data_IF_048724328805
#
_entry.id   IF_048724328805
#
_cell.length_a   1.000
_cell.length_b   1.000
_cell.length_c   1.000
_cell.angle_alpha   90.00
_cell.angle_beta   90.00
_cell.angle_gamma   90.00
#
_symmetry.space_group_name_H-M   'P 1'
#
loop_
_entity.id
_entity.type
_entity.pdbx_description
1 polymer ?
#
# COMPACT_ATOMS: atom_id res chain seq x y z
N UNK A 1 12.68 12.12 1.97
CA UNK A 1 12.23 13.79 1.90
C UNK A 1 13.00 14.76 1.89
N UNK A 2 13.49 15.23 1.56
CA UNK A 2 14.46 16.37 1.93
C UNK A 2 13.70 17.58 2.23
N UNK A 3 14.66 18.83 2.82
CA UNK A 3 13.96 19.88 3.31
C UNK A 3 13.57 21.01 2.20
N UNK A 4 14.06 20.72 1.09
CA UNK A 4 13.54 21.28 -0.42
C UNK A 4 12.34 20.84 -0.69
N UNK A 5 12.18 19.15 -0.63
CA UNK A 5 10.71 18.49 -1.48
C UNK A 5 9.53 19.12 -0.22
N UNK A 6 9.82 19.43 0.96
CA UNK A 6 8.59 19.93 2.11
C UNK A 6 8.55 21.13 1.33
N UNK A 7 9.81 22.37 1.30
CA UNK A 7 9.72 23.46 1.21
C UNK A 7 8.83 23.85 -0.05
N UNK A 8 8.66 22.98 -1.33
CA UNK A 8 8.06 23.44 -2.62
C UNK A 8 6.57 22.75 -2.31
N UNK A 9 6.17 21.68 -1.57
CA UNK A 9 4.86 21.30 -1.26
C UNK A 9 3.87 22.38 -0.43
N UNK A 10 4.49 22.84 0.26
CA UNK A 10 4.03 24.07 1.10
C UNK A 10 3.89 25.29 0.42
N UNK A 11 4.54 25.49 -0.89
CA UNK A 11 4.60 26.98 -1.43
C UNK A 11 3.18 26.53 -2.73
N UNK A 12 2.79 25.45 -2.76
CA UNK A 12 1.56 24.74 -3.25
C UNK A 12 -0.13 25.03 -2.52
N UNK A 13 0.41 24.83 -1.45
CA UNK A 13 -1.03 25.57 -0.49
C UNK A 13 -1.32 26.67 -0.27
N UNK A 14 -0.09 27.51 -0.17
CA UNK A 14 -0.40 29.27 -0.72
C UNK A 14 -0.83 29.68 -1.80
N UNK A 15 -0.21 28.76 -3.02
CA UNK A 15 -0.48 29.19 -4.38
C UNK A 15 -2.41 29.11 -5.21
N UNK A 16 -2.98 28.46 -3.86
CA UNK A 16 -4.44 27.75 -4.18
C UNK A 16 -5.20 28.43 -3.09
N UNK A 17 -4.81 29.60 -2.01
CA UNK A 17 -5.23 30.49 -1.63
C UNK A 17 -4.93 32.16 -2.09
N UNK A 18 -4.15 32.11 -3.54
CA UNK A 18 -3.87 33.67 -3.80
C UNK A 18 -4.17 33.74 -5.26
N UNK A 19 -5.50 32.99 -5.56
CA UNK A 19 -5.85 33.60 -6.68
C UNK A 19 -6.61 34.89 -7.40
N UNK A 20 -6.75 35.35 -5.45
CA UNK A 20 -7.42 36.66 -5.57
C UNK A 20 -6.89 37.18 -4.40
N UNK A 21 -5.82 38.03 -5.17
CA UNK A 21 -5.54 39.55 -4.90
C UNK A 21 -3.94 40.20 -5.24
N UNK A 22 -4.46 40.38 -7.10
CA UNK A 22 -3.72 41.04 -7.85
C UNK A 22 -3.33 42.66 -6.90
N UNK A 23 -2.51 43.01 -6.41
CA UNK A 23 -1.80 44.53 -7.08
C UNK A 23 -1.46 44.73 -5.43
N UNK A 24 0.21 45.69 -5.74
CA UNK A 24 1.03 45.85 -4.80
C UNK A 24 1.54 45.52 -3.31
N UNK A 25 2.67 45.18 -4.05
CA UNK A 25 3.94 45.89 -2.90
C UNK A 25 5.38 45.35 -2.67
N UNK A 26 6.19 45.43 -4.28
CA UNK A 26 7.60 45.21 -4.13
C UNK A 26 8.38 45.74 -3.28
N UNK A 27 8.57 45.56 -2.00
CA UNK A 27 10.02 46.23 -1.56
C UNK A 27 10.03 45.53 -0.09
N UNK A 28 10.58 44.33 -0.06
CA UNK A 28 10.82 43.34 1.53
C UNK A 28 11.05 42.02 0.93
N UNK A 29 11.96 41.74 0.44
CA UNK A 29 11.83 40.35 -0.48
C UNK A 29 12.60 38.82 0.26
N UNK A 30 14.04 39.76 0.79
CA UNK A 30 15.01 38.47 1.11
C UNK A 30 14.93 38.11 2.82
N UNK A 31 14.51 38.77 3.51
CA UNK A 31 14.34 38.64 5.47
C UNK A 31 13.06 38.13 6.03
N UNK A 32 12.07 38.82 5.09
CA UNK A 32 11.08 38.08 5.15
C UNK A 32 10.85 36.78 5.21
N UNK A 33 11.20 35.96 3.75
CA UNK A 33 11.25 34.65 3.36
C UNK A 33 12.58 34.41 4.21
N UNK A 34 13.37 34.85 4.67
CA UNK A 34 14.26 33.77 5.73
C UNK A 34 13.33 33.45 7.11
N UNK A 35 12.57 34.90 7.71
CA UNK A 35 12.06 34.49 9.05
C UNK A 35 11.12 33.59 8.75
N UNK A 36 10.35 34.00 7.47
CA UNK A 36 9.22 32.57 7.39
C UNK A 36 9.66 31.41 7.40
N UNK A 37 11.22 31.18 6.74
CA UNK A 37 11.15 29.53 6.31
C UNK A 37 12.14 29.38 7.72
N UNK A 38 12.64 30.55 8.69
CA UNK A 38 12.84 29.86 10.45
C UNK A 38 11.62 29.17 11.25
N UNK A 39 10.35 30.03 10.81
CA UNK A 39 9.13 29.78 11.39
C UNK A 39 8.42 28.52 11.15
N UNK A 40 8.72 27.93 9.36
CA UNK A 40 8.62 26.69 9.05
C UNK A 40 9.33 25.92 9.82
N UNK A 41 10.57 26.11 9.85
CA UNK A 41 11.48 25.20 9.83
C UNK A 41 11.32 24.68 11.90
N UNK A 42 10.62 25.86 12.35
CA UNK A 42 10.64 25.53 13.66
C UNK A 42 9.15 24.77 13.90
N UNK A 43 7.93 25.65 12.92
CA UNK A 43 6.62 24.65 13.70
C UNK A 43 6.79 22.83 13.08
N UNK A 44 7.87 23.00 11.82
CA UNK A 44 7.95 21.79 11.44
C UNK A 44 8.73 20.63 12.30
N UNK A 45 9.59 21.01 13.35
CA UNK A 45 10.64 20.26 13.65
C UNK A 45 9.68 20.32 15.07
N UNK A 46 9.04 20.80 15.52
CA UNK A 46 8.19 20.44 16.87
C UNK A 46 7.20 19.83 16.55
N UNK A 47 6.21 19.73 15.33
CA UNK A 47 5.02 18.83 15.13
C UNK A 47 5.81 17.71 15.04
N UNK A 48 6.89 17.33 14.10
CA UNK A 48 7.65 16.30 13.65
C UNK A 48 8.07 15.09 15.69
N UNK A 49 8.27 16.39 16.38
CA UNK A 49 9.04 16.26 17.64
C UNK A 49 7.81 15.52 18.56
N UNK A 50 6.51 16.09 18.33
CA UNK A 50 5.59 15.59 18.81
C UNK A 50 5.23 14.49 18.43
N UNK A 51 4.84 13.97 17.11
CA UNK A 51 3.91 12.85 16.84
C UNK A 51 5.41 11.65 16.89
N UNK A 52 6.30 11.66 17.34
CA UNK A 52 7.74 11.07 17.90
C UNK A 52 7.48 10.97 19.20
N UNK A 53 6.90 11.36 20.03
CA UNK A 53 6.76 11.68 21.88
C UNK A 53 5.03 10.83 21.97
N UNK A 54 4.49 11.12 21.10
CA UNK A 54 2.86 10.23 20.67
C UNK A 54 3.27 9.10 20.49
N UNK A 55 3.85 8.60 19.70
CA UNK A 55 4.67 7.31 19.37
C UNK A 55 5.09 6.73 20.08
N UNK A 56 6.23 7.32 20.70
CA UNK A 56 6.52 6.47 22.08
C UNK A 56 6.21 6.30 23.02
N UNK A 57 5.27 7.55 23.57
CA UNK A 57 3.72 6.88 24.46
C UNK A 57 3.11 5.91 23.96
N UNK A 58 3.08 5.67 23.22
CA UNK A 58 2.56 4.44 22.45
C UNK A 58 2.97 2.96 22.73
N UNK A 59 4.36 3.12 22.68
CA UNK A 59 5.71 2.41 22.63
C UNK A 59 5.69 1.74 24.17
N UNK A 60 5.35 2.77 25.44
CA UNK A 60 5.23 2.66 26.40
C UNK A 60 4.35 1.57 27.22
N UNK A 61 4.39 0.68 28.14
CA UNK A 61 4.41 -0.08 29.40
C UNK A 61 2.15 -0.80 28.80
N UNK A 62 2.22 -1.75 28.49
CA UNK A 62 0.73 -2.20 28.58
C UNK A 62 0.10 -1.63 29.63
N UNK A 63 0.58 -1.21 30.99
CA UNK A 63 -0.46 -0.61 31.55
C UNK A 63 -1.15 1.03 31.32
N UNK A 64 -0.31 1.68 30.29
CA UNK A 64 -0.96 2.82 30.07
C UNK A 64 -1.96 2.78 29.13
N UNK A 65 -2.43 1.65 28.58
CA UNK A 65 -3.81 1.03 27.32
C UNK A 65 -4.78 0.92 28.89
N UNK A 66 -4.59 0.63 29.79
CA UNK A 66 -5.82 0.54 30.69
C UNK A 66 -6.46 1.67 30.78
N UNK A 67 -5.77 3.74 30.44
CA UNK A 67 -6.03 4.59 31.12
C UNK A 67 -7.06 5.16 29.54
N UNK A 68 -8.02 4.13 29.86
CA UNK A 68 -9.70 4.33 28.70
C UNK A 68 -9.53 6.40 28.28
N UNK A 69 -9.39 6.75 29.23
CA UNK A 69 -9.25 8.52 28.49
C UNK A 69 -8.01 9.25 27.94
N UNK A 70 -7.27 8.65 28.66
CA UNK A 70 -6.22 8.96 27.30
C UNK A 70 -6.15 8.13 25.82
N UNK A 71 -6.54 7.14 25.68
CA UNK A 71 -6.32 6.51 24.32
C UNK A 71 -8.08 7.03 23.82
N UNK A 72 -9.14 7.70 24.08
CA UNK A 72 -10.32 7.92 23.84
C UNK A 72 -9.58 9.37 23.54
N UNK A 73 -8.82 10.43 24.28
CA UNK A 73 -8.63 11.58 23.79
C UNK A 73 -7.70 11.31 22.80
N UNK A 74 -6.30 10.46 22.28
CA UNK A 74 -5.56 10.25 21.86
C UNK A 74 -5.96 10.44 20.79
N UNK A 75 -7.03 9.34 20.50
CA UNK A 75 -8.01 8.77 19.19
C UNK A 75 -8.69 9.70 18.16
N UNK A 76 -9.48 10.46 19.24
CA UNK A 76 -10.58 11.90 18.63
C UNK A 76 -9.88 12.98 18.70
N UNK A 77 -8.42 13.49 19.14
CA UNK A 77 -7.53 14.41 18.67
C UNK A 77 -6.96 14.53 17.86
N UNK A 78 -6.25 12.67 17.60
CA UNK A 78 -5.45 12.65 16.43
C UNK A 78 -6.54 12.47 15.27
N UNK A 79 -7.75 11.73 15.39
CA UNK A 79 -8.62 11.81 14.29
C UNK A 79 -9.41 12.86 13.75
N UNK A 80 -9.39 13.59 14.53
CA UNK A 80 -10.30 14.96 14.24
C UNK A 80 -10.13 15.77 13.30
N UNK A 81 -8.83 15.75 12.47
CA UNK A 81 -8.22 16.82 12.11
C UNK A 81 -7.52 15.88 10.80
N UNK A 82 -7.40 14.85 10.32
CA UNK A 82 -6.70 14.62 9.25
C UNK A 82 -7.16 14.59 7.91
N UNK A 83 -8.09 14.84 7.73
CA UNK A 83 -8.59 15.39 6.52
C UNK A 83 -7.73 16.48 5.94
N UNK A 84 -7.61 17.42 6.82
CA UNK A 84 -6.86 19.05 6.68
C UNK A 84 -5.42 18.67 7.03
N UNK A 85 -4.62 17.67 6.60
CA UNK A 85 -3.47 17.04 6.99
C UNK A 85 -2.43 17.11 5.70
N UNK A 86 -1.76 17.92 4.94
CA UNK A 86 -1.20 17.23 4.07
C UNK A 86 -0.33 16.35 4.16
N UNK A 87 0.00 15.38 2.82
CA UNK A 87 0.22 14.19 3.18
C UNK A 87 1.73 13.60 3.33
N UNK A 88 2.72 14.70 3.81
CA UNK A 88 3.86 14.57 3.76
C UNK A 88 4.12 14.44 5.36
N UNK A 89 2.89 15.25 6.37
CA UNK A 89 3.29 15.25 7.68
C UNK A 89 1.62 14.13 7.92
N UNK A 90 0.75 13.45 7.17
CA UNK A 90 0.04 12.84 7.50
C UNK A 90 0.88 10.97 7.54
N UNK A 91 2.00 11.27 6.73
CA UNK A 91 2.90 10.00 6.32
C UNK A 91 3.34 9.70 8.27
N UNK A 92 4.23 10.89 8.41
CA UNK A 92 4.65 10.74 9.99
C UNK A 92 3.32 10.47 11.24
N UNK A 93 2.21 10.78 10.70
CA UNK A 93 1.18 10.05 11.94
C UNK A 93 1.05 8.81 11.83
N UNK A 94 1.15 8.57 10.01
CA UNK A 94 1.13 6.82 10.25
C UNK A 94 2.57 6.06 10.19
N UNK A 95 4.05 6.72 10.56
CA UNK A 95 4.89 5.91 10.34
C UNK A 95 5.40 5.92 11.95
N UNK A 96 4.81 7.58 12.94
CA UNK A 96 5.46 7.51 14.15
C UNK A 96 4.15 6.77 15.29
N UNK A 97 2.91 7.39 15.06
CA UNK A 97 1.77 7.16 15.39
C UNK A 97 1.11 5.91 15.25
N UNK A 98 0.96 5.73 14.54
CA UNK A 98 -0.09 4.32 14.34
C UNK A 98 0.65 2.85 14.18
N UNK A 99 1.92 3.11 13.13
CA UNK A 99 2.77 1.63 13.55
C UNK A 99 2.70 1.25 14.97
N UNK A 100 3.58 2.48 15.68
CA UNK A 100 3.72 1.50 17.14
C UNK A 100 2.43 1.69 17.36
N UNK A 101 1.64 2.03 17.81
CA UNK A 101 0.24 1.72 18.05
C UNK A 101 -0.26 0.25 17.79
N UNK A 102 -0.42 0.15 16.33
CA UNK A 102 -0.41 -1.27 16.01
C UNK A 102 0.29 -2.60 16.33
N UNK A 103 1.63 -2.22 16.97
CA UNK A 103 2.70 -3.29 17.37
C UNK A 103 2.50 -3.46 18.31
N UNK A 104 2.73 -2.55 19.70
CA UNK A 104 2.14 -2.31 20.71
C UNK A 104 1.21 -2.27 21.83
N UNK A 105 -0.18 -1.75 20.94
CA UNK A 105 -1.20 -2.11 21.58
C UNK A 105 -1.89 -3.80 21.83
N UNK A 106 -1.95 -4.32 23.29
CA UNK A 106 -2.54 -5.47 23.69
C UNK A 106 -4.14 -5.19 23.53
N UNK A 107 -4.83 -4.34 23.27
CA UNK A 107 -6.26 -4.82 23.07
C UNK A 107 -7.02 -4.46 21.94
N UNK A 108 -7.33 -5.38 20.94
CA UNK A 108 -8.39 -5.06 20.13
C UNK A 108 -9.36 -4.17 20.13
N UNK A 109 -9.85 -4.30 21.00
CA UNK A 109 -11.27 -3.26 21.66
C UNK A 109 -11.22 -1.69 21.24
N UNK A 110 -9.64 -1.48 21.71
CA UNK A 110 -9.60 0.19 21.91
C UNK A 110 -8.91 0.67 20.07
N UNK A 111 -8.21 -0.46 19.60
CA UNK A 111 -7.91 -0.43 17.97
C UNK A 111 -9.02 -0.25 17.45
N UNK A 112 -10.43 -1.35 17.08
CA UNK A 112 -11.44 -1.17 16.22
C UNK A 112 -12.12 0.00 16.40
N UNK A 113 -12.74 1.25 17.05
CA UNK A 113 -13.17 2.22 16.69
C UNK A 113 -12.00 3.19 16.00
N UNK A 114 -11.09 3.01 16.20
CA UNK A 114 -9.99 3.65 15.79
C UNK A 114 -9.71 3.21 14.29
N UNK A 115 -9.82 2.11 14.12
CA UNK A 115 -9.30 1.69 12.69
C UNK A 115 -10.45 1.58 11.67
N UNK A 116 -12.10 1.40 12.51
CA UNK A 116 -13.24 2.14 11.61
C UNK A 116 -13.31 3.14 11.31
N UNK A 117 -12.72 3.84 11.30
CA UNK A 117 -12.19 5.59 10.87
C UNK A 117 -11.06 6.01 10.25
N UNK A 118 -10.26 5.13 10.71
CA UNK A 118 -9.30 4.93 9.95
C UNK A 118 -8.61 4.60 8.26
N UNK A 119 -9.62 3.35 8.36
CA UNK A 119 -9.64 2.65 7.43
C UNK A 119 -10.42 3.30 5.73
N UNK A 120 -11.68 3.43 6.23
CA UNK A 120 -12.23 4.00 4.79
C UNK A 120 -11.51 5.59 4.55
N UNK A 121 -10.98 6.27 5.50
CA UNK A 121 -10.00 7.50 5.06
C UNK A 121 -9.45 7.26 4.42
N UNK A 122 -8.43 6.72 4.68
CA UNK A 122 -7.18 6.19 4.09
C UNK A 122 -7.63 5.67 2.37
N UNK A 123 -7.85 4.55 2.70
CA UNK A 123 -8.93 4.29 1.04
C UNK A 123 -8.94 5.11 0.33
N UNK A 124 -10.00 6.13 0.70
CA UNK A 124 -10.73 7.38 0.00
C UNK A 124 -9.89 8.50 -0.30
N UNK A 125 -8.77 8.52 0.15
CA UNK A 125 -7.71 9.59 0.02
C UNK A 125 -6.84 9.11 -1.09
N UNK A 126 -6.10 7.65 -0.74
CA UNK A 126 -5.23 6.71 -1.44
C UNK A 126 -6.09 6.86 -2.70
N UNK A 127 -7.54 6.28 -2.95
CA UNK A 127 -7.80 5.87 -4.32
C UNK A 127 -7.91 7.35 -5.23
N UNK A 128 -8.12 8.49 -4.18
CA UNK A 128 -8.60 9.69 -5.28
C UNK A 128 -7.23 10.10 -5.50
N UNK A 129 -6.41 10.26 -4.79
CA UNK A 129 -4.85 10.59 -5.23
C UNK A 129 -4.46 9.41 -6.65
N UNK A 130 -4.23 8.04 -6.18
CA UNK A 130 -3.97 7.53 -7.18
C UNK A 130 -4.78 7.36 -8.79
N UNK A 131 -6.02 7.69 -8.76
CA UNK A 131 -6.56 8.15 -9.66
C UNK A 131 -6.43 9.42 -10.60
N UNK A 132 -5.98 10.24 -9.86
CA UNK A 132 -5.69 11.65 -10.50
C UNK A 132 -4.39 11.19 -11.07
N UNK A 133 -3.54 10.50 -10.31
CA UNK A 133 -1.64 10.65 -10.82
C UNK A 133 -1.85 9.24 -12.04
N UNK A 134 -3.13 8.26 -12.05
CA UNK A 134 -2.92 7.40 -13.06
C UNK A 134 -3.53 8.16 -13.99
N UNK A 135 -4.35 9.01 -14.35
CA UNK A 135 -4.78 9.84 -15.24
C UNK A 135 -4.05 10.78 -15.88
N UNK A 136 -3.17 11.29 -14.86
CA UNK A 136 -2.02 12.23 -15.50
C UNK A 136 -1.33 11.62 -16.13
N UNK A 137 -0.46 10.76 -15.99
CA UNK A 137 0.59 9.35 -16.69
C UNK A 137 -0.09 8.65 -18.18
N UNK A 138 -1.15 8.53 -18.05
CA UNK A 138 -1.92 8.08 -19.45
C UNK A 138 -2.29 9.25 -20.15
N UNK A 139 -2.43 10.59 -20.05
CA UNK A 139 -2.13 11.43 -20.92
C UNK A 139 -1.00 12.20 -21.18
N UNK A 140 -0.13 11.87 -20.29
CA UNK A 140 1.76 12.12 -21.04
C UNK A 140 1.91 11.24 -22.39
N UNK A 141 1.46 10.10 -22.16
CA UNK A 141 2.16 9.22 -22.99
C UNK A 141 1.01 9.25 -24.45
N UNK A 142 -0.21 10.00 -24.23
CA UNK A 142 -0.94 10.17 -25.01
C UNK A 142 -0.40 11.15 -26.09
N UNK A 143 -0.04 12.12 -25.34
CA UNK A 143 0.16 13.72 -25.83
C UNK A 143 1.67 14.05 -26.30
N UNK A 144 2.68 13.13 -25.77
CA UNK A 144 4.08 12.88 -26.61
C UNK A 144 4.59 13.82 -27.64
N UNK A 145 4.04 14.64 -28.42
CA UNK A 145 4.49 15.20 -29.46
C UNK A 145 3.95 17.09 -29.58
N UNK A 146 3.84 17.40 -28.57
CA UNK A 146 3.30 18.81 -28.38
C UNK A 146 4.76 19.43 -28.43
N UNK A 147 5.02 20.29 -29.58
CA UNK A 147 6.26 21.25 -29.52
C UNK A 147 5.93 22.82 -28.64
N UNK A 148 6.20 22.79 -27.03
CA UNK A 148 6.15 23.97 -26.21
C UNK A 148 6.99 25.21 -26.92
N UNK A 149 6.67 26.18 -26.70
CA UNK A 149 7.35 27.41 -26.96
C UNK A 149 7.97 27.75 -25.70
N UNK A 150 9.03 29.09 -26.17
CA UNK A 150 9.86 28.52 -24.99
C UNK A 150 9.92 29.65 -23.52
N UNK A 151 8.51 30.48 -23.34
CA UNK A 151 7.75 31.22 -22.27
C UNK A 151 7.22 29.90 -21.36
N UNK A 152 6.90 28.51 -22.25
CA UNK A 152 6.17 27.32 -21.58
C UNK A 152 6.61 26.65 -21.13
N UNK A 153 7.56 26.34 -21.45
CA UNK A 153 9.01 25.85 -20.78
C UNK A 153 9.65 26.40 -19.44
N UNK A 154 9.33 27.05 -18.73
CA UNK A 154 9.75 27.39 -17.37
C UNK A 154 8.39 26.73 -16.69
N UNK A 155 7.25 27.31 -17.23
CA UNK A 155 5.85 26.91 -16.24
C UNK A 155 5.51 25.25 -16.44
N UNK A 156 6.11 24.72 -17.37
CA UNK A 156 5.44 23.24 -17.74
C UNK A 156 6.76 22.24 -16.50
N UNK A 157 8.10 22.66 -16.80
CA UNK A 157 8.68 22.30 -15.97
C UNK A 157 8.77 22.97 -14.55
N UNK A 158 8.39 23.33 -14.10
CA UNK A 158 7.86 23.79 -12.48
C UNK A 158 6.71 22.95 -12.41
N UNK A 159 5.80 22.65 -13.05
CA UNK A 159 4.53 21.69 -12.83
C UNK A 159 4.59 20.19 -12.82
N UNK A 160 5.91 20.29 -13.82
CA UNK A 160 6.40 18.66 -13.55
C UNK A 160 7.69 18.17 -12.41
N UNK A 161 8.08 19.19 -11.48
CA UNK A 161 8.56 18.98 -10.20
C UNK A 161 7.61 18.69 -9.26
N UNK A 162 6.59 19.69 -9.12
CA UNK A 162 5.44 19.99 -8.75
C UNK A 162 4.72 18.09 -8.74
N UNK A 163 4.28 17.38 -9.76
CA UNK A 163 3.45 16.69 -9.98
C UNK A 163 4.04 15.21 -9.75
N UNK A 164 5.96 15.50 -9.89
CA UNK A 164 6.88 14.07 -9.24
C UNK A 164 6.72 14.36 -7.92
N UNK A 165 6.76 15.45 -6.75
CA UNK A 165 6.70 15.83 -5.58
C UNK A 165 5.24 14.88 -4.98
N UNK A 166 4.36 15.33 -5.67
CA UNK A 166 2.69 14.70 -4.89
C UNK A 166 2.94 12.67 -5.23
N UNK A 167 3.22 12.78 -6.60
CA UNK A 167 3.23 11.66 -6.52
C UNK A 167 4.51 10.98 -5.57
N UNK A 168 5.33 11.79 -5.46
CA UNK A 168 6.40 11.00 -4.68
C UNK A 168 5.75 10.44 -2.67
N UNK A 169 5.32 11.46 -2.39
CA UNK A 169 4.49 11.60 -1.24
C UNK A 169 3.29 10.75 -0.98
N UNK A 170 2.70 10.27 -2.12
CA UNK A 170 1.78 9.67 -2.33
C UNK A 170 2.20 8.32 -1.82
N UNK A 171 3.08 7.95 -2.94
CA UNK A 171 4.08 6.73 -2.92
C UNK A 171 4.47 5.93 -1.33
N UNK A 172 5.10 7.40 -0.86
CA UNK A 172 5.42 7.11 0.75
C UNK A 172 4.64 6.70 1.49
N UNK A 173 3.28 7.57 1.57
CA UNK A 173 2.23 7.42 2.02
C UNK A 173 1.60 6.12 1.94
N UNK A 174 1.26 5.91 0.68
CA UNK A 174 0.96 4.22 0.63
C UNK A 174 1.64 3.41 1.27
N UNK A 175 3.29 3.18 0.90
CA UNK A 175 4.49 2.25 1.64
C UNK A 175 3.95 2.27 3.08
N UNK A 176 4.08 3.05 3.52
CA UNK A 176 4.06 3.56 4.99
C UNK A 176 2.52 2.65 5.42
N UNK A 177 1.31 3.38 4.96
CA UNK A 177 0.13 2.44 5.77
C UNK A 177 0.06 1.27 5.25
N UNK A 178 0.48 0.78 4.00
CA UNK A 178 0.82 -0.69 3.59
C UNK A 178 1.64 -1.34 5.09
N UNK A 179 2.77 -1.01 5.18
CA UNK A 179 3.47 -1.37 6.71
C UNK A 179 2.83 -1.46 7.86
N UNK A 180 1.51 -0.28 8.09
CA UNK A 180 0.59 -0.48 9.36
C UNK A 180 -0.28 -1.42 9.33
N UNK A 181 -0.81 -1.78 8.31
CA UNK A 181 -1.61 -2.74 7.56
C UNK A 181 -0.88 -4.39 7.73
N UNK A 182 0.32 -4.01 7.41
CA UNK A 182 1.14 -5.75 7.49
C UNK A 182 1.37 -5.85 8.94
N UNK A 183 2.01 -4.93 9.89
CA UNK A 183 1.63 -5.58 11.05
C UNK A 183 0.86 -5.88 11.97
N UNK A 184 -0.27 -5.06 11.19
CA UNK A 184 -1.85 -5.25 12.01
C UNK A 184 -2.22 -7.10 11.93
N UNK A 185 -1.92 -7.07 10.51
CA UNK A 185 -2.69 -8.72 9.93
C UNK A 185 -1.49 -9.96 10.50
N UNK A 186 0.08 -9.58 9.70
CA UNK A 186 1.10 -10.59 9.90
C UNK A 186 1.65 -10.04 10.90
N UNK A 187 1.06 -10.27 12.13
CA UNK A 187 1.85 -9.78 13.93
C UNK A 187 3.29 -11.17 13.19
N UNK A 188 4.39 -10.66 13.57
CA UNK A 188 5.22 -11.94 14.05
C UNK A 188 5.45 -12.34 15.47
N UNK A 189 4.62 -13.52 15.36
CA UNK A 189 4.58 -14.00 16.58
C UNK A 189 6.31 -13.97 16.94
N UNK A 190 6.52 -13.10 17.83
CA UNK A 190 7.90 -12.94 18.98
C UNK A 190 7.54 -14.59 19.84
N UNK A 191 8.06 -15.43 19.98
CA UNK A 191 7.56 -16.32 21.12
C UNK A 191 8.17 -15.71 22.62
N UNK A 192 7.25 -14.99 23.26
CA UNK A 192 7.77 -14.79 24.61
C UNK A 192 7.86 -15.85 25.04
N UNK A 193 8.41 -17.16 24.90
CA UNK A 193 8.98 -18.08 26.11
C UNK A 193 9.93 -18.35 25.87
N UNK A 194 10.93 -17.51 25.29
CA UNK A 194 12.20 -17.54 25.77
C UNK A 194 12.82 -15.59 26.08
N UNK A 195 12.15 -15.41 27.38
CA UNK A 195 12.92 -14.61 28.01
C UNK A 195 14.41 -14.74 29.15
N UNK A 196 14.92 -15.29 27.72
CA UNK A 196 15.77 -15.64 28.86
C UNK A 196 17.61 -15.82 27.58
N UNK A 197 17.24 -14.36 26.56
CA UNK A 197 18.49 -14.10 26.18
C UNK A 197 19.29 -13.03 25.64
N UNK A 198 19.45 -11.99 26.77
CA UNK A 198 19.98 -10.51 26.32
C UNK A 198 20.84 -10.57 25.34
N UNK A 199 20.88 -9.88 24.72
CA UNK A 199 22.33 -9.50 23.62
C UNK A 199 21.96 -10.32 22.64
N UNK A 200 22.09 -10.00 21.11
CA UNK A 200 22.40 -9.21 19.79
C UNK A 200 21.78 -8.24 19.24
N UNK A 201 22.24 -6.92 19.53
CA UNK A 201 21.27 -5.71 18.52
C UNK A 201 22.79 -5.96 16.74
N UNK A 202 21.38 -6.05 16.01
CA UNK A 202 21.42 -5.77 14.68
C UNK A 202 20.28 -5.42 14.12
N UNK A 203 19.97 -4.58 14.64
CA UNK A 203 18.53 -3.95 13.82
C UNK A 203 19.54 -2.44 13.28
N UNK A 204 19.71 -2.69 12.12
CA UNK A 204 20.32 -1.39 12.07
C UNK A 204 19.32 -1.24 11.10
N UNK A 205 18.22 -0.01 11.39
CA UNK A 205 17.68 0.69 10.71
C UNK A 205 18.08 1.10 8.98
N UNK A 206 17.74 0.57 7.92
CA UNK A 206 17.29 0.56 6.83
C UNK A 206 16.29 1.70 6.36
N UNK A 207 16.92 3.24 6.98
CA UNK A 207 16.83 4.43 6.45
C UNK A 207 18.17 4.84 5.73
N UNK A 208 18.64 4.41 4.94
CA UNK A 208 19.96 5.52 3.77
C UNK A 208 19.45 5.08 2.46
N UNK A 209 19.02 6.47 2.33
CA UNK A 209 19.03 6.93 0.93
C UNK A 209 20.58 6.65 0.30
N UNK A 210 21.06 5.45 -0.39
CA UNK A 210 22.17 5.35 -0.97
C UNK A 210 22.46 4.56 -2.68
N UNK A 211 22.25 5.14 -3.30
CA UNK A 211 22.68 4.54 -5.16
C UNK A 211 23.94 3.57 -4.74
N UNK A 212 24.40 2.56 -4.83
CA UNK A 212 25.19 1.78 -4.60
C UNK A 212 25.30 0.86 -6.07
N UNK A 213 26.42 1.26 -6.86
CA UNK A 213 26.52 0.37 -8.45
C UNK A 213 26.71 -1.21 -8.09
N UNK A 214 25.80 -2.16 -8.85
CA UNK A 214 25.88 -3.04 -8.67
C UNK A 214 27.71 -3.32 -9.57
N UNK A 215 28.43 -3.96 -9.05
CA UNK A 215 29.76 -4.12 -9.83
C UNK A 215 29.59 -5.63 -9.62
N UNK A 216 29.30 -6.73 -11.19
CA UNK A 216 29.22 -7.64 -10.89
C UNK A 216 30.20 -8.95 -11.10
N UNK A 217 30.74 -8.90 -9.70
CA UNK A 217 30.76 -10.51 -9.02
C UNK A 217 31.21 -11.29 -7.62
N UNK A 218 29.53 -11.59 -7.54
CA UNK A 218 29.79 -12.52 -6.28
C UNK A 218 28.52 -13.16 -6.09
N UNK A 219 28.54 -13.96 -7.54
CA UNK A 219 27.90 -15.15 -7.73
C UNK A 219 28.32 -16.61 -6.96
N UNK A 220 28.59 -16.84 -6.08
CA UNK A 220 28.80 -17.94 -5.32
C UNK A 220 28.91 -18.27 -3.66
N UNK A 221 27.71 -18.10 -3.19
CA UNK A 221 27.79 -19.09 -2.03
C UNK A 221 25.79 -18.90 -1.72
N UNK A 222 24.66 -19.31 -2.20
CA UNK A 222 23.68 -19.61 -1.61
C UNK A 222 23.46 -20.91 -0.37
N UNK A 223 23.38 -20.85 0.38
CA UNK A 223 22.86 -22.03 1.16
C UNK A 223 21.63 -22.50 0.73
N UNK A 224 21.70 -23.58 0.06
CA UNK A 224 20.22 -24.42 -0.53
C UNK A 224 19.39 -24.22 0.92
N UNK A 225 18.24 -24.26 0.83
CA UNK A 225 16.92 -24.27 1.77
C UNK A 225 15.75 -23.57 2.68
N UNK A 226 15.48 -22.30 1.68
CA UNK A 226 14.49 -21.55 1.83
C UNK A 226 13.37 -21.82 1.42
N UNK A 227 12.84 -22.66 2.23
CA UNK A 227 11.57 -22.47 2.43
C UNK A 227 10.88 -21.18 2.33
N UNK A 228 10.12 -20.69 1.80
CA UNK A 228 9.12 -19.29 1.55
C UNK A 228 8.46 -19.63 2.81
N UNK A 229 8.93 -19.02 4.06
CA UNK A 229 7.43 -18.84 5.18
C UNK A 229 6.55 -18.09 4.63
N UNK A 230 5.50 -18.60 4.15
CA UNK A 230 4.56 -18.43 3.99
C UNK A 230 3.62 -17.73 5.11
N UNK A 231 4.08 -15.97 4.90
CA UNK A 231 3.64 -15.41 6.55
C UNK A 231 2.04 -15.68 6.50
N UNK A 232 1.86 -16.33 7.54
CA UNK A 232 0.01 -16.39 7.99
C UNK A 232 -0.39 -15.08 9.07
N UNK A 233 -1.80 -14.93 8.90
CA UNK A 233 -2.07 -14.04 9.75
C UNK A 233 -2.07 -14.23 11.07
N UNK A 234 -1.84 -13.84 11.93
CA UNK A 234 -2.14 -13.97 13.33
C UNK A 234 -3.63 -14.23 13.67
N UNK A 235 -4.14 -14.98 14.61
CA UNK A 235 -4.63 -15.10 15.42
C UNK A 235 -5.37 -14.13 15.77
N UNK A 236 -4.59 -13.11 16.07
CA UNK A 236 -5.57 -11.87 16.58
C UNK A 236 -6.02 -11.33 15.50
N UNK A 237 -5.41 -10.97 14.19
CA UNK A 237 -5.84 -11.16 13.08
C UNK A 237 -6.86 -10.82 12.58
N UNK A 238 -6.82 -12.34 12.32
CA UNK A 238 -8.30 -12.82 11.99
C UNK A 238 -9.47 -12.44 12.96
N UNK A 239 -8.76 -13.00 14.12
CA UNK A 239 -10.67 -12.06 15.04
C UNK A 239 -10.67 -10.65 14.63
N UNK A 240 -9.89 -9.86 14.77
CA UNK A 240 -9.93 -8.45 14.38
C UNK A 240 -10.75 -8.32 13.12
N UNK A 241 -10.65 -8.73 12.18
CA UNK A 241 -11.04 -8.75 11.29
C UNK A 241 -12.12 -9.17 10.98
N UNK A 242 -12.94 -10.52 12.00
CA UNK A 242 -13.98 -10.76 11.93
C UNK A 242 -14.90 -10.36 12.77
N UNK A 243 -14.32 -9.23 13.85
CA UNK A 243 -15.33 -8.95 15.17
C UNK A 243 -15.60 -6.89 14.62
N UNK A 244 -14.95 -6.51 13.21
CA UNK A 244 -15.81 -5.43 12.77
C UNK A 244 -15.63 -5.82 11.19
N UNK A 245 -17.11 -5.91 10.43
CA UNK A 245 -16.42 -5.95 9.10
C UNK A 245 -17.00 -4.64 8.51
N UNK A 246 -16.67 -3.09 8.99
CA UNK A 246 -16.05 -2.21 8.51
C UNK A 246 -14.30 -2.58 8.15
N UNK A 247 -13.75 -2.81 9.01
CA UNK A 247 -12.55 -3.39 8.83
C UNK A 247 -12.38 -3.95 7.61
N UNK A 248 -12.85 -5.19 8.31
CA UNK A 248 -12.19 -6.37 6.83
C UNK A 248 -12.74 -5.77 5.49
N UNK A 249 -14.05 -5.04 5.17
CA UNK A 249 -14.11 -4.54 4.00
C UNK A 249 -12.97 -3.48 3.61
N UNK A 250 -12.61 -2.75 4.43
CA UNK A 250 -12.09 -1.64 3.72
C UNK A 250 -10.28 -1.98 3.65
N UNK A 251 -9.74 -2.77 5.08
CA UNK A 251 -8.74 -3.87 4.82
C UNK A 251 -8.72 -4.79 3.39
N UNK A 252 -9.19 -5.26 2.91
CA UNK A 252 -9.65 -6.05 1.63
C UNK A 252 -9.75 -5.22 0.65
N UNK A 253 -10.65 -3.96 0.72
CA UNK A 253 -10.33 -3.07 -0.31
C UNK A 253 -9.13 -2.25 -0.50
N UNK A 254 -8.13 -1.57 0.20
CA UNK A 254 -7.21 -1.29 0.02
C UNK A 254 -5.93 -2.56 -0.55
N UNK A 255 -6.14 -3.42 0.25
CA UNK A 255 -5.04 -4.75 -0.30
C UNK A 255 -5.30 -5.05 -1.64
N UNK A 256 -6.89 -5.37 -2.30
CA UNK A 256 -7.19 -6.04 -3.56
C UNK A 256 -7.04 -4.51 -4.25
N UNK A 257 -7.72 -3.70 -4.55
CA UNK A 257 -8.06 -2.74 -5.32
C UNK A 257 -7.20 -1.65 -5.28
N UNK A 258 -6.16 -1.57 -4.54
CA UNK A 258 -4.62 -1.04 -4.20
C UNK A 258 -3.86 -2.02 -5.17
N UNK A 259 -3.85 -3.32 -5.63
CA UNK A 259 -3.30 -3.63 -6.46
C UNK A 259 -2.98 -2.97 -8.24
N UNK A 260 -3.82 -2.14 -8.11
CA UNK A 260 -4.11 -1.13 -9.82
C UNK A 260 -3.36 0.11 -9.37
N UNK A 261 -2.50 -0.02 -8.61
CA UNK A 261 -2.03 1.19 -8.32
C UNK A 261 -0.39 1.40 -8.77
N UNK A 262 0.06 2.40 -9.30
CA UNK A 262 1.19 2.01 -9.92
C UNK A 262 2.39 2.30 -9.36
N UNK A 263 2.45 2.11 -7.74
CA UNK A 263 3.65 2.19 -7.01
C UNK A 263 3.64 0.32 -6.83
N UNK A 264 4.85 -0.41 -7.93
CA UNK A 264 4.99 -1.72 -8.17
C UNK A 264 5.58 -2.27 -6.61
N UNK A 265 6.09 -1.19 -5.23
CA UNK A 265 6.30 -1.73 -4.59
C UNK A 265 5.61 -1.91 -3.43
N UNK A 266 4.35 -0.81 -3.45
CA UNK A 266 3.06 -1.21 -2.50
C UNK A 266 2.62 -2.31 -2.97
N UNK A 267 2.46 -2.53 -4.58
CA UNK A 267 1.85 -3.69 -5.16
C UNK A 267 2.14 -5.55 -4.77
N UNK A 268 3.39 -5.35 -4.63
CA UNK A 268 3.94 -6.36 -4.42
C UNK A 268 3.99 -6.48 -2.99
N UNK A 269 4.03 -5.83 -1.97
CA UNK A 269 4.05 -5.78 -0.52
C UNK A 269 2.34 -6.14 -0.04
N UNK A 270 1.53 -5.38 -0.69
CA UNK A 270 0.20 -5.92 -1.33
C UNK A 270 -0.52 -7.68 -1.08
N UNK A 271 0.42 -7.79 -2.71
CA UNK A 271 -0.25 -9.25 -3.31
C UNK A 271 0.14 -9.72 -2.19
N UNK A 272 1.49 -9.97 -1.23
CA UNK A 272 1.99 -10.86 -0.46
C UNK A 272 1.12 -10.83 0.89
N UNK A 273 0.62 -9.67 1.22
CA UNK A 273 -0.65 -9.44 2.55
C UNK A 273 -1.69 -10.35 1.60
N UNK A 274 -2.18 -10.40 0.72
CA UNK A 274 -3.79 -10.91 0.05
C UNK A 274 -3.37 -12.46 0.24
N UNK A 275 -2.06 -12.86 -0.44
CA UNK A 275 -1.74 -14.15 -0.66
C UNK A 275 -2.06 -14.86 0.95
N UNK A 276 -1.33 -14.58 2.00
CA UNK A 276 -1.56 -15.02 3.37
C UNK A 276 -3.08 -15.27 3.61
N UNK A 277 -3.90 -14.06 3.23
CA UNK A 277 -5.16 -13.88 3.81
C UNK A 277 -6.03 -15.15 2.55
N UNK A 278 -5.68 -15.39 1.64
CA UNK A 278 -6.96 -16.21 0.69
C UNK A 278 -7.56 -17.21 1.34
N UNK A 279 -6.92 -18.26 2.44
CA UNK A 279 -7.29 -19.38 3.03
C UNK A 279 -8.63 -19.21 3.86
N UNK A 280 -8.23 -17.90 4.66
CA UNK A 280 -9.15 -17.55 5.44
C UNK A 280 -10.83 -16.61 4.72
N UNK A 281 -10.20 -16.20 3.56
CA UNK A 281 -11.24 -15.12 3.01
C UNK A 281 -12.62 -15.71 2.66
N UNK A 282 -13.02 -16.87 2.88
CA UNK A 282 -14.25 -17.51 2.71
C UNK A 282 -15.41 -16.80 4.13
N UNK A 283 -14.23 -17.27 5.39
CA UNK A 283 -15.07 -16.65 6.42
C UNK A 283 -15.25 -15.19 6.84
N UNK A 284 -13.85 -14.56 5.90
CA UNK A 284 -13.84 -12.84 6.12
C UNK A 284 -15.05 -12.47 5.04
N UNK A 285 -15.49 -12.72 4.17
CA UNK A 285 -16.12 -12.76 3.44
C UNK A 285 -17.86 -13.14 3.85
N UNK A 286 -17.92 -13.85 4.58
CA UNK A 286 -19.35 -14.38 4.89
C UNK A 286 -19.91 -15.55 4.04
N UNK A 287 -18.51 -16.23 2.99
CA UNK A 287 -19.02 -16.61 1.77
C UNK A 287 -19.52 -16.03 0.48
N UNK A 288 -19.66 -14.24 0.49
CA UNK A 288 -20.13 -13.87 -0.32
C UNK A 288 -19.40 -13.64 -1.21
N UNK A 289 -19.87 -14.56 -2.49
CA UNK A 289 -19.47 -15.05 -4.19
C UNK A 289 -19.26 -13.94 -4.94
N UNK A 290 -20.45 -12.74 -4.81
CA UNK A 290 -20.18 -11.81 -5.56
C UNK A 290 -18.87 -10.72 -4.79
N UNK A 291 -18.67 -10.96 -3.89
CA UNK A 291 -17.17 -9.90 -3.43
C UNK A 291 -16.52 -11.01 -3.45
N UNK A 292 -16.16 -12.07 -3.47
CA UNK A 292 -14.99 -12.74 -3.70
C UNK A 292 -15.04 -12.56 -5.44
N UNK A 293 -15.95 -12.51 -6.07
CA UNK A 293 -15.80 -12.21 -7.51
C UNK A 293 -15.02 -11.28 -8.04
N UNK A 294 -15.57 -9.90 -6.83
CA UNK A 294 -15.00 -8.67 -7.37
C UNK A 294 -13.47 -8.55 -6.64
N UNK A 295 -12.90 -9.54 -5.86
CA UNK A 295 -11.84 -9.73 -4.94
C UNK A 295 -11.14 -10.18 -6.93
N UNK A 296 -11.42 -11.18 -7.32
CA UNK A 296 -10.70 -11.67 -8.28
C UNK A 296 -10.37 -10.95 -9.22
N UNK A 297 -11.57 -10.29 -9.55
CA UNK A 297 -11.60 -9.38 -11.20
C UNK A 297 -10.37 -8.47 -10.82
N UNK A 298 -10.53 -7.32 -9.47
CA UNK A 298 -9.27 -6.80 -9.01
C UNK A 298 -7.80 -6.88 -9.22
N UNK A 299 -7.37 -8.46 -8.81
CA UNK A 299 -5.97 -9.15 -9.44
C UNK A 299 -5.93 -9.26 -10.84
N UNK A 300 -6.82 -9.20 -11.87
CA UNK A 300 -7.49 -9.17 -13.59
C UNK A 300 -6.61 -7.79 -14.04
N UNK A 301 -7.54 -6.67 -13.10
CA UNK A 301 -7.42 -5.29 -13.18
C UNK A 301 -6.09 -5.11 -13.06
N UNK A 302 -5.29 -5.62 -12.33
CA UNK A 302 -3.94 -5.30 -11.51
C UNK A 302 -2.76 -6.15 -12.64
N UNK A 303 -2.88 -7.47 -13.08
CA UNK A 303 -2.28 -8.13 -14.18
C UNK A 303 -2.65 -7.09 -15.49
N UNK A 304 -3.90 -6.30 -15.93
CA UNK A 304 -3.44 -5.45 -17.28
C UNK A 304 -2.96 -4.27 -16.82
N UNK A 305 -2.90 -3.30 -15.61
CA UNK A 305 -1.79 -2.06 -15.64
C UNK A 305 -0.55 -2.37 -15.52
N UNK A 306 0.01 -3.59 -14.99
CA UNK A 306 1.35 -4.24 -14.93
C UNK A 306 1.74 -5.15 -15.64
N UNK A 307 1.40 -5.03 -16.73
CA UNK A 307 1.79 -6.34 -17.47
C UNK A 307 2.93 -6.40 -18.55
N UNK A 308 4.07 -5.36 -18.35
CA UNK A 308 4.71 -4.86 -18.55
C UNK A 308 6.22 -5.37 -17.72
N UNK A 309 5.67 -5.57 -16.58
CA UNK A 309 6.41 -5.64 -15.11
C UNK A 309 6.60 -7.26 -14.97
N UNK A 310 7.56 -7.93 -15.75
CA UNK A 310 7.29 -9.51 -14.98
C UNK A 310 7.26 -9.74 -13.89
N UNK A 311 8.23 -9.31 -13.07
CA UNK A 311 7.97 -9.27 -11.55
C UNK A 311 6.72 -9.76 -10.91
N UNK A 312 6.19 -7.93 -10.85
CA UNK A 312 4.48 -8.15 -10.63
C UNK A 312 3.45 -8.94 -11.36
N UNK A 313 3.96 -9.29 -12.67
CA UNK A 313 2.73 -9.84 -13.05
C UNK A 313 3.50 -11.56 -12.71
N UNK A 314 4.53 -12.27 -12.02
CA UNK A 314 4.81 -13.30 -11.43
C UNK A 314 3.65 -13.51 -9.96
N UNK A 315 4.32 -11.83 -9.81
CA UNK A 315 3.49 -12.25 -8.41
C UNK A 315 1.94 -12.13 -8.37
N UNK A 316 1.25 -11.47 -8.93
CA UNK A 316 0.05 -11.26 -9.24
C UNK A 316 -0.89 -12.51 -9.96
N UNK A 317 -0.02 -13.39 -10.81
CA UNK A 317 -0.17 -14.90 -11.22
C UNK A 317 -0.38 -15.65 -10.25
N UNK A 318 0.46 -15.71 -9.13
CA UNK A 318 0.69 -16.34 -8.00
C UNK A 318 -0.41 -16.06 -6.78
N UNK A 319 -0.88 -15.02 -6.81
CA UNK A 319 -2.05 -14.60 -6.06
C UNK A 319 -3.42 -15.33 -6.80
N UNK A 320 -3.74 -15.13 -8.20
CA UNK A 320 -4.50 -14.99 -8.94
C UNK A 320 -4.67 -16.62 -8.97
N UNK A 321 -3.68 -17.58 -9.46
CA UNK A 321 -3.76 -18.98 -9.20
C UNK A 321 -4.17 -19.48 -7.63
N UNK A 322 -3.70 -18.93 -6.28
CA UNK A 322 -3.83 -19.37 -5.21
C UNK A 322 -5.44 -19.20 -4.86
N UNK A 323 -6.42 -18.42 -5.73
CA UNK A 323 -7.11 -17.55 -5.48
C UNK A 323 -8.15 -18.64 -5.79
N UNK A 324 -7.75 -18.83 -7.13
CA UNK A 324 -8.61 -19.77 -7.97
C UNK A 324 -8.55 -21.31 -7.36
N UNK A 325 -7.58 -21.95 -7.27
CA UNK A 325 -6.96 -22.85 -6.27
C UNK A 325 -8.17 -23.27 -5.43
N UNK A 326 -8.12 -22.02 -4.53
CA UNK A 326 -8.65 -22.32 -2.73
C UNK A 326 -10.21 -22.41 -2.95
N UNK A 327 -10.74 -21.54 -4.70
CA UNK A 327 -12.36 -21.74 -4.25
C UNK A 327 -12.60 -22.49 -5.36
N UNK A 328 -12.54 -22.45 -6.52
CA UNK A 328 -12.76 -23.37 -7.71
C UNK A 328 -13.85 -24.74 -7.65
N UNK A 329 -13.51 -25.03 -6.38
CA UNK A 329 -14.72 -26.16 -6.03
C UNK A 329 -15.86 -26.23 -5.33
N UNK A 330 -15.93 -24.72 -4.48
CA UNK A 330 -17.33 -24.19 -3.95
C UNK A 330 -17.46 -23.05 -4.49
N UNK A 331 -17.15 -22.36 -5.41
CA UNK A 331 -17.71 -21.47 -6.00
C UNK A 331 -18.44 -21.58 -7.26
N UNK A 332 -19.47 -21.47 -7.70
CA UNK A 332 -20.40 -21.76 -8.74
C UNK A 332 -19.97 -21.22 -10.06
N UNK A 333 -19.19 -22.03 -10.46
CA UNK A 333 -18.82 -21.55 -12.01
C UNK A 333 -17.91 -19.94 -11.99
N UNK A 334 -17.47 -19.42 -10.76
CA UNK A 334 -17.45 -18.20 -10.82
C UNK A 334 -16.56 -17.58 -11.81
N UNK A 335 -15.40 -18.47 -11.48
CA UNK A 335 -14.01 -17.58 -12.01
C UNK A 335 -14.12 -18.29 -13.77
N UNK A 336 -15.04 -18.94 -13.75
CA UNK A 336 -15.48 -19.27 -15.63
C UNK A 336 -16.24 -17.87 -15.76
N UNK A 337 -17.29 -17.72 -15.63
CA UNK A 337 -17.71 -16.29 -15.66
C UNK A 337 -17.04 -15.50 -15.86
N UNK A 338 -15.73 -15.34 -15.03
CA UNK A 338 -14.54 -13.88 -14.88
C UNK A 338 -13.97 -14.32 -15.89
N UNK A 339 -13.32 -15.43 -16.38
CA UNK A 339 -12.80 -15.65 -17.30
C UNK A 339 -12.93 -15.32 -19.14
N UNK A 340 -14.68 -15.91 -18.94
CA UNK A 340 -15.10 -15.56 -20.33
C UNK A 340 -15.75 -13.85 -20.18
N UNK A 341 -15.19 -13.22 -19.38
CA UNK A 341 -15.01 -11.49 -19.58
C UNK A 341 -13.94 -11.01 -19.88
N UNK A 342 -12.68 -12.06 -19.96
CA UNK A 342 -11.57 -11.32 -21.02
C UNK A 342 -11.62 -11.43 -22.69
N UNK A 343 -11.56 -10.10 -22.68
CA UNK A 343 -11.25 -9.88 -24.16
C UNK A 343 -10.46 -11.26 -25.02
N UNK A 344 -11.24 -11.66 -26.03
CA UNK A 344 -10.57 -12.78 -27.03
C UNK A 344 -10.47 -13.70 -26.62
N UNK A 345 -11.18 -14.24 -25.33
CA UNK A 345 -11.56 -15.57 -24.49
C UNK A 345 -12.65 -16.30 -25.10
N UNK A 346 -12.27 -17.46 -25.54
CA UNK A 346 -13.49 -18.08 -25.69
C UNK A 346 -13.72 -19.32 -24.88
N UNK A 347 -15.26 -20.07 -25.17
CA UNK A 347 -15.65 -21.26 -24.00
C UNK A 347 -14.48 -22.42 -23.86
N UNK A 348 -13.60 -23.01 -24.76
CA UNK A 348 -13.20 -24.03 -24.99
C UNK A 348 -11.78 -23.30 -24.42
N UNK A 349 -11.04 -22.65 -24.80
CA UNK A 349 -10.35 -21.78 -23.45
C UNK A 349 -10.07 -21.89 -22.44
N UNK A 350 -11.62 -21.75 -21.88
CA UNK A 350 -12.02 -21.63 -20.15
C UNK A 350 -11.87 -23.10 -19.98
N UNK A 351 -12.43 -23.67 -20.91
CA UNK A 351 -12.36 -25.18 -20.63
C UNK A 351 -11.32 -26.28 -20.51
N UNK A 352 -10.45 -25.74 -21.12
CA UNK A 352 -8.99 -26.11 -21.46
C UNK A 352 -8.35 -25.97 -20.25
N UNK A 353 -8.44 -24.57 -19.96
CA UNK A 353 -7.75 -24.12 -18.66
C UNK A 353 -8.47 -25.03 -17.26
N UNK A 354 -9.56 -25.16 -16.94
CA UNK A 354 -10.23 -25.84 -15.95
C UNK A 354 -9.71 -27.17 -16.28
N UNK A 355 -9.68 -27.83 -16.99
CA UNK A 355 -9.28 -29.25 -17.05
C UNK A 355 -7.27 -29.18 -16.95
N UNK A 356 -7.02 -28.19 -17.39
CA UNK A 356 -5.50 -28.22 -17.25
C UNK A 356 -5.54 -28.09 -15.57
N UNK A 357 -5.88 -27.62 -15.25
CA UNK A 357 -5.58 -26.82 -13.73
C UNK A 357 -6.10 -28.11 -13.15
N UNK A 358 -6.49 -29.14 -13.34
CA UNK A 358 -7.37 -30.49 -12.56
C UNK A 358 -6.55 -31.60 -13.09
N UNK A 359 -5.35 -31.05 -14.06
CA UNK A 359 -4.53 -32.34 -14.25
C UNK A 359 -3.41 -32.67 -13.36
N UNK A 360 -3.25 -34.15 -13.09
CA UNK A 360 -2.01 -34.40 -12.24
C UNK A 360 -1.29 -35.01 -13.14
N UNK A 361 0.25 -34.43 -13.05
CA UNK A 361 1.54 -35.66 -13.37
C UNK A 361 1.94 -36.24 -12.72
N UNK A 362 1.98 -38.10 -12.80
CA UNK A 362 2.94 -38.86 -11.78
C UNK A 362 2.29 -38.89 -10.41
N UNK A 363 0.96 -38.88 -10.62
CA UNK A 363 0.00 -38.38 -9.13
C UNK A 363 0.08 -37.26 -8.58
N UNK A 364 1.04 -36.75 -8.92
CA UNK A 364 0.87 -34.80 -8.48
C UNK A 364 0.25 -33.93 -8.82
N UNK A 365 -0.14 -33.41 -7.83
CA UNK A 365 -0.29 -31.93 -8.37
C UNK A 365 0.65 -30.56 -9.39
N UNK A 366 -0.15 -30.31 -10.29
CA UNK A 366 0.70 -29.28 -11.09
C UNK A 366 1.80 -28.38 -9.98
N UNK A 367 2.89 -28.09 -10.43
CA UNK A 367 3.66 -27.37 -9.65
C UNK A 367 3.26 -25.31 -9.94
N UNK A 368 3.92 -25.10 -8.73
CA UNK A 368 2.77 -23.36 -9.14
C UNK A 368 3.44 -22.75 -10.49
N UNK A 369 4.40 -23.16 -10.51
CA UNK A 369 5.16 -22.66 -11.68
C UNK A 369 4.09 -23.04 -13.16
N UNK A 370 3.76 -24.03 -13.34
CA UNK A 370 3.08 -24.17 -13.93
C UNK A 370 1.34 -24.10 -14.06
N UNK A 371 1.27 -24.03 -12.72
CA UNK A 371 -0.32 -23.57 -12.60
C UNK A 371 0.10 -21.87 -13.33
N UNK A 372 0.85 -21.14 -12.84
CA UNK A 372 0.80 -19.50 -13.50
C UNK A 372 1.32 -19.43 -15.26
N UNK A 373 2.03 -20.54 -15.42
CA UNK A 373 2.00 -20.50 -16.87
C UNK A 373 0.97 -20.91 -17.66
N UNK A 374 0.12 -21.84 -17.16
CA UNK A 374 -1.41 -22.15 -17.54
C UNK A 374 -2.25 -20.91 -17.47
N UNK A 375 -2.70 -19.84 -16.49
CA UNK A 375 -3.07 -19.19 -16.30
C UNK A 375 -2.12 -17.90 -17.46
N UNK A 376 -1.13 -17.88 -17.26
CA UNK A 376 -0.85 -16.53 -17.86
C UNK A 376 -1.38 -16.50 -19.66
N UNK A 377 -1.12 -18.37 -19.86
CA UNK A 377 -1.61 -17.87 -21.64
C UNK A 377 -3.04 -17.77 -21.38
N UNK A 378 -4.14 -18.16 -20.59
CA UNK A 378 -5.83 -17.65 -20.74
C UNK A 378 -5.70 -15.77 -20.47
N UNK A 379 -4.92 -15.06 -19.68
CA UNK A 379 -5.44 -13.59 -19.07
C UNK A 379 -4.02 -13.53 -19.57
N UNK A 380 -3.26 -13.57 -20.98
CA UNK A 380 -2.60 -12.95 -21.97
C UNK A 380 -3.28 -11.96 -22.62
N UNK A 381 -4.55 -11.82 -23.33
CA UNK A 381 -5.03 -10.92 -23.79
C UNK A 381 -5.15 -9.46 -23.08
N UNK A 382 -5.09 -9.41 -21.54
CA UNK A 382 -4.60 -8.42 -20.78
C UNK A 382 -3.57 -8.01 -20.42
N UNK A 383 -2.97 -8.57 -20.72
CA UNK A 383 -0.99 -7.69 -20.63
C UNK A 383 -0.78 -7.61 -22.11
N UNK A 384 -0.06 -5.83 -21.93
CA UNK A 384 0.25 -5.45 -22.95
C UNK A 384 -0.32 -4.53 -23.78
N UNK A 385 -1.74 -4.17 -23.02
CA UNK A 385 -2.82 -3.22 -23.88
C UNK A 385 -2.00 -2.04 -23.41
#
# INVERSE_FOLDING_TARGET
>A
MTDADKAVYLQQQDNNEDVNILSTTQANSPILSTNDRRLHNRFSSFLDRLEILIGTYLTLKPDLYKLKDSLNIIGTTLFSSLEYIPDFRLRNIVRYCFLPFVRHCPMSTIMIPIFESLLPFMYTKLKDKWKIITARQSMKVTNGNVHESNDNIYQTQERCEEEVIEEQVTCYLTRDFIDVIKNLLIRQHNNSDNLGQLNNGNDIDETSMDEIMITADEQSRKPSGQTRYHQMPSDFALKFLQDSSIICQYCLLILFDGLSWPDTSSVTKMAQICQALVKHLSILINGNNDFLRQLYVYILCALKIHGDNEPIVCTLLSLATLMYDTFQQTSSNLFDSVHMEIPDVTNEQVNNYRDKMLRQVNGKPLSDKQKRDILKQLVQPLMGQ
#
